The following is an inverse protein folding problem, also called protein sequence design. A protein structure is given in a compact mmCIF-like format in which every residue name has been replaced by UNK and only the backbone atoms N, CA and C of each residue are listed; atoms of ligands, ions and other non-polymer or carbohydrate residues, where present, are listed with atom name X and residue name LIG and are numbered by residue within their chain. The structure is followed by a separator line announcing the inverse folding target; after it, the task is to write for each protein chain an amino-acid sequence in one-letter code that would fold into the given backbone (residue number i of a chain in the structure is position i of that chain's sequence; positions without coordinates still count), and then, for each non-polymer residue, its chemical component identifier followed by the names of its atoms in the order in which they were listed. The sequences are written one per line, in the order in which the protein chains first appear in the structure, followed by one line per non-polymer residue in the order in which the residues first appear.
data_IF_772841408641
#
_entry.id   IF_772841408641
#
_cell.length_a   1.000
_cell.length_b   1.000
_cell.length_c   1.000
_cell.angle_alpha   90.00
_cell.angle_beta   90.00
_cell.angle_gamma   90.00
#
_symmetry.space_group_name_H-M   'P 1'
#
loop_
_entity.id
_entity.type
_entity.pdbx_description
1 polymer ?
#
# COMPACT_ATOMS: atom_id res chain seq x y z
N UNK A 1 -9.95 7.56 -10.68
CA UNK A 1 -9.89 7.66 -9.05
C UNK A 1 -9.01 8.49 -8.83
N UNK A 2 -9.62 9.26 -7.70
CA UNK A 2 -8.97 10.72 -7.61
C UNK A 2 -7.51 10.15 -6.40
N UNK A 3 -6.48 10.70 -6.75
CA UNK A 3 -5.33 10.41 -5.63
C UNK A 3 -5.39 11.08 -4.64
N UNK A 4 -6.27 11.33 -3.73
CA UNK A 4 -6.42 11.98 -2.50
C UNK A 4 -5.73 11.35 -1.83
N UNK A 5 -4.94 10.06 -1.48
CA UNK A 5 -4.08 9.43 -0.88
C UNK A 5 -2.63 9.09 -1.24
N UNK A 6 -2.23 9.66 -2.23
CA UNK A 6 -1.15 10.41 -2.60
C UNK A 6 -0.60 11.67 -2.63
N UNK A 7 -0.81 11.95 -0.96
CA UNK A 7 0.06 12.90 -0.50
C UNK A 7 1.35 13.22 -0.52
N UNK A 8 2.32 11.95 -0.23
CA UNK A 8 3.48 12.08 -0.40
C UNK A 8 4.09 13.61 -1.63
N UNK A 9 5.79 13.64 -1.23
CA UNK A 9 6.22 14.45 -1.81
C UNK A 9 6.03 16.56 -1.62
N UNK A 10 5.25 16.47 -1.11
CA UNK A 10 4.63 18.19 -0.63
C UNK A 10 5.88 18.40 0.33
N UNK A 11 5.99 19.49 0.12
CA UNK A 11 7.16 20.13 1.31
C UNK A 11 5.85 21.04 2.19
N UNK A 12 6.63 20.22 3.24
CA UNK A 12 5.87 20.63 4.79
C UNK A 12 7.05 20.86 5.82
N UNK A 13 7.32 22.59 5.84
CA UNK A 13 7.86 23.22 6.86
C UNK A 13 7.25 23.26 8.55
N UNK A 14 6.08 22.37 8.55
CA UNK A 14 6.18 22.44 10.03
C UNK A 14 7.05 21.27 10.76
N UNK A 15 7.32 21.95 12.17
CA UNK A 15 7.96 20.95 13.03
C UNK A 15 6.83 19.54 13.18
N UNK A 16 7.71 18.59 13.12
CA UNK A 16 6.82 17.06 13.62
C UNK A 16 6.80 17.03 15.00
N UNK A 17 5.45 17.10 15.43
CA UNK A 17 5.57 17.24 17.23
C UNK A 17 5.75 15.81 17.30
N UNK A 18 6.63 15.34 18.15
CA UNK A 18 7.51 14.35 18.95
C UNK A 18 6.60 14.00 20.01
N UNK A 19 5.79 14.83 20.87
CA UNK A 19 5.34 14.90 21.88
C UNK A 19 3.62 14.46 22.20
N UNK A 20 3.37 14.15 21.17
CA UNK A 20 2.05 13.63 20.54
C UNK A 20 2.40 12.48 21.91
N UNK A 21 0.79 12.17 22.31
CA UNK A 21 1.15 10.86 22.94
C UNK A 21 0.67 9.69 22.59
N UNK A 22 1.49 8.88 22.90
CA UNK A 22 1.48 7.24 22.75
C UNK A 22 -0.50 6.50 22.71
N UNK A 23 -1.07 7.34 22.72
CA UNK A 23 -2.87 6.80 22.74
C UNK A 23 -3.09 6.65 20.84
N UNK A 24 -2.71 5.41 21.34
CA UNK A 24 -2.58 4.31 19.28
C UNK A 24 -3.78 4.35 19.34
N UNK A 25 -5.38 4.12 20.10
CA UNK A 25 -6.06 4.38 19.86
C UNK A 25 -7.28 5.27 20.75
N UNK A 26 -7.68 6.19 20.56
CA UNK A 26 -8.30 7.30 20.69
C UNK A 26 -10.20 6.90 21.63
N UNK A 27 -10.45 5.74 21.01
CA UNK A 27 -12.52 4.90 21.54
C UNK A 27 -11.87 3.69 21.39
N UNK A 28 -13.08 2.86 22.33
CA UNK A 28 -12.73 1.52 21.65
C UNK A 28 -13.42 1.22 20.23
N UNK A 29 -14.12 1.42 19.96
CA UNK A 29 -14.68 1.07 18.62
C UNK A 29 -13.49 1.30 17.50
N UNK A 30 -12.02 1.44 17.75
CA UNK A 30 -10.96 2.08 16.85
C UNK A 30 -10.50 0.67 17.01
N UNK A 31 -10.32 0.25 18.33
CA UNK A 31 -9.83 -0.90 18.54
C UNK A 31 -10.66 -2.18 18.05
N UNK A 32 -11.66 -1.87 17.99
CA UNK A 32 -12.53 -2.80 17.24
C UNK A 32 -12.32 -3.37 15.65
N UNK A 33 -12.67 -1.92 14.98
CA UNK A 33 -12.22 -2.10 13.19
C UNK A 33 -10.60 -2.83 13.44
N UNK A 34 -10.02 -2.30 14.11
CA UNK A 34 -8.64 -2.87 13.87
C UNK A 34 -8.36 -4.43 13.88
N UNK A 35 -9.24 -4.57 15.16
CA UNK A 35 -9.17 -6.13 15.67
C UNK A 35 -10.19 -6.89 14.15
N UNK A 36 -11.45 -6.40 13.48
CA UNK A 36 -11.84 -6.53 12.67
C UNK A 36 -11.00 -7.29 11.14
N UNK A 37 -10.64 -5.91 10.96
CA UNK A 37 -9.46 -6.26 9.68
C UNK A 37 -9.05 -6.52 9.74
N UNK A 38 -8.01 -6.97 10.57
CA UNK A 38 -7.14 -8.02 10.72
C UNK A 38 -7.71 -9.21 11.12
N UNK A 39 -8.50 -9.65 11.72
CA UNK A 39 -9.05 -10.89 11.80
C UNK A 39 -9.47 -12.17 10.22
N UNK A 40 -10.02 -10.69 9.72
CA UNK A 40 -11.04 -10.95 8.21
C UNK A 40 -10.04 -11.00 7.18
N UNK A 41 -8.44 -10.19 7.40
CA UNK A 41 -7.93 -10.11 6.42
C UNK A 41 -6.83 -12.11 6.57
N UNK A 42 -6.57 -12.11 8.00
CA UNK A 42 -5.85 -13.60 8.12
C UNK A 42 -6.95 -14.81 7.77
N UNK A 43 -7.82 -14.75 7.78
CA UNK A 43 -9.45 -15.33 6.93
C UNK A 43 -9.27 -15.58 6.09
N UNK A 44 -8.30 -14.61 5.24
CA UNK A 44 -8.16 -14.67 3.18
C UNK A 44 -9.56 -14.23 3.20
N UNK A 45 -9.84 -13.50 3.47
CA UNK A 45 -11.41 -12.79 2.67
C UNK A 45 -10.59 -11.86 1.78
N UNK A 46 -9.04 -11.46 2.29
CA UNK A 46 -9.03 -10.38 1.20
C UNK A 46 -7.16 -10.23 1.62
N UNK A 47 -6.37 -9.61 0.81
CA UNK A 47 -4.91 -9.77 0.92
C UNK A 47 -4.78 -8.25 1.57
N UNK A 48 -3.47 -7.90 2.16
CA UNK A 48 -2.86 -6.64 2.30
C UNK A 48 -3.26 -5.46 1.47
N UNK A 49 -3.18 -5.60 0.06
CA UNK A 49 -3.07 -4.51 -0.97
C UNK A 49 -4.31 -4.29 -1.44
N UNK A 50 -5.15 -4.98 -1.16
CA UNK A 50 -6.84 -5.19 -1.30
C UNK A 50 -7.68 -4.46 -0.28
N UNK A 51 -6.89 -4.57 0.70
CA UNK A 51 -7.01 -4.07 2.08
C UNK A 51 -6.70 -2.17 2.08
N UNK A 52 -5.58 -1.95 1.64
CA UNK A 52 -4.92 -0.03 0.73
C UNK A 52 -6.31 -0.21 -0.07
N UNK A 53 -6.23 -0.63 -0.70
CA UNK A 53 -6.90 -0.28 -2.21
C UNK A 53 -8.39 -0.06 -1.51
N UNK A 54 -9.02 -0.58 -1.13
CA UNK A 54 -10.42 -0.08 -0.51
C UNK A 54 -10.37 1.05 0.67
N UNK A 55 -9.59 1.09 0.69
CA UNK A 55 -8.96 2.59 1.80
C UNK A 55 -8.77 3.45 0.36
N UNK A 56 -7.85 3.61 -0.33
CA UNK A 56 -7.31 4.45 -1.46
C UNK A 56 -8.68 4.57 -2.38
N UNK A 57 -9.97 3.72 -2.56
CA UNK A 57 -10.84 3.95 -3.48
C UNK A 57 -12.27 5.10 -2.43
N UNK A 58 -11.75 5.41 -1.17
CA UNK A 58 -12.78 5.76 -0.53
C UNK A 58 -13.32 7.52 -1.57
N UNK A 59 -14.45 8.36 -1.81
CA UNK A 59 -14.67 9.29 -2.14
C UNK A 59 -13.53 10.34 -1.64
N UNK A 60 -12.72 11.35 -2.45
CA UNK A 60 -11.71 12.24 -2.00
C UNK A 60 -12.47 13.47 -0.50
N UNK A 61 -13.56 13.81 -0.71
CA UNK A 61 -13.89 14.32 0.64
C UNK A 61 -13.36 13.85 1.77
N UNK A 62 -14.21 12.57 1.50
CA UNK A 62 -13.92 11.53 2.76
C UNK A 62 -12.87 10.94 3.14
N UNK A 63 -12.24 10.62 2.51
CA UNK A 63 -10.52 10.49 2.49
C UNK A 63 -10.05 11.33 3.14
N UNK A 64 -10.10 12.69 2.76
CA UNK A 64 -9.01 13.92 3.40
C UNK A 64 -10.08 14.36 4.34
N UNK A 65 -11.19 14.32 5.22
CA UNK A 65 -11.87 14.34 6.18
C UNK A 65 -11.88 13.34 7.30
N UNK A 66 -11.88 12.45 6.71
CA UNK A 66 -11.74 11.16 8.14
C UNK A 66 -10.57 10.86 8.71
N UNK A 67 -10.45 11.08 10.00
CA UNK A 67 -9.82 10.32 10.62
C UNK A 67 -9.03 8.96 10.56
N UNK A 68 -7.74 8.10 10.87
CA UNK A 68 -7.16 7.54 10.85
C UNK A 68 -7.85 6.18 10.42
N UNK A 69 -8.52 6.00 11.75
CA UNK A 69 -9.18 4.81 12.03
C UNK A 69 -10.83 5.17 11.24
N UNK A 70 -11.62 5.99 11.04
CA UNK A 70 -12.46 5.71 10.27
C UNK A 70 -12.29 5.95 9.02
N UNK A 71 -10.99 6.20 8.05
CA UNK A 71 -10.29 5.18 7.25
C UNK A 71 -10.27 4.04 7.03
N UNK A 72 -10.23 3.23 8.16
CA UNK A 72 -10.64 1.78 8.31
C UNK A 72 -11.87 0.95 8.54
N UNK A 73 -12.13 2.01 9.15
CA UNK A 73 -13.77 1.63 8.75
C UNK A 73 -14.70 1.44 7.52
N UNK A 74 -14.36 2.74 6.43
CA UNK A 74 -14.88 2.67 5.60
C UNK A 74 -14.18 1.96 4.53
N UNK A 75 -13.27 1.72 4.94
CA UNK A 75 -12.28 0.62 3.90
C UNK A 75 -13.11 -0.77 4.67
N UNK A 76 -13.09 -1.01 5.79
CA UNK A 76 -14.14 -2.53 6.04
C UNK A 76 -15.38 -2.49 5.71
N UNK A 77 -16.69 -1.67 5.45
CA UNK A 77 -17.43 -1.77 4.84
C UNK A 77 -17.45 -1.89 3.62
N UNK A 78 -16.90 -1.17 2.92
CA UNK A 78 -16.60 -1.81 1.57
C UNK A 78 -15.96 -3.25 1.40
N UNK A 79 -14.78 -3.23 1.72
CA UNK A 79 -14.76 -4.89 2.10
C UNK A 79 -15.75 -6.00 2.62
N UNK A 80 -16.35 -5.80 3.23
CA UNK A 80 -17.48 -6.36 3.79
C UNK A 80 -18.51 -6.59 3.15
N UNK A 81 -18.97 -5.70 2.11
CA UNK A 81 -19.89 -5.66 1.09
C UNK A 81 -19.65 -6.43 -0.25
N UNK A 82 -17.90 -6.13 -0.97
CA UNK A 82 -17.32 -6.82 -1.59
C UNK A 82 -17.44 -8.27 -1.41
N UNK A 83 -17.54 -8.73 -0.05
CA UNK A 83 -17.45 -10.10 0.25
C UNK A 83 -18.83 -10.75 0.01
N UNK A 84 -19.82 -9.92 0.20
CA UNK A 84 -21.54 -10.09 0.16
C UNK A 84 -21.66 -10.66 2.06
N UNK A 85 -20.82 -9.84 3.20
CA UNK A 85 -21.09 -10.34 4.46
C UNK A 85 -22.09 -9.29 4.94
N UNK A 86 -22.10 -8.41 4.60
CA UNK A 86 -22.80 -7.21 4.52
C UNK A 86 -24.02 -6.52 3.47
N UNK A 87 -25.19 -6.41 3.67
CA UNK A 87 -25.68 -5.46 2.11
C UNK A 87 -26.52 -4.41 2.88
N UNK A 88 -26.43 -3.24 1.71
CA UNK A 88 -26.78 -2.12 2.44
C UNK A 88 -26.42 -1.47 3.99
N UNK A 89 -25.45 -1.82 4.19
CA UNK A 89 -25.25 -1.88 5.97
C UNK A 89 -25.72 -2.52 6.75
N UNK A 90 -26.74 -3.75 5.94
CA UNK A 90 -27.10 -4.54 7.51
C UNK A 90 -26.68 -5.85 7.19
N UNK A 91 -26.71 -6.95 8.16
CA UNK A 91 -26.12 -8.38 8.00
C UNK A 91 -26.38 -9.16 6.87
N UNK A 92 -25.97 -9.72 5.99
CA UNK A 92 -26.88 -10.46 4.51
C UNK A 92 -27.02 -11.98 5.23
N UNK A 93 -27.88 -12.05 5.73
CA UNK A 93 -28.69 -13.38 6.67
C UNK A 93 -28.18 -14.79 5.67
N UNK A 94 -28.49 -14.59 4.02
CA UNK A 94 -28.36 -15.25 2.68
C UNK A 94 -27.55 -15.68 2.34
N UNK A 95 -26.03 -14.80 2.20
CA UNK A 95 -25.08 -15.91 1.79
C UNK A 95 -23.37 -15.81 2.42
N UNK A 96 -23.51 -15.81 3.99
CA UNK A 96 -22.66 -16.50 4.48
C UNK A 96 -22.00 -17.54 4.51
N UNK A 97 -21.59 -18.36 3.46
CA UNK A 97 -21.21 -20.02 2.94
C UNK A 97 -20.08 -19.77 4.35
N UNK A 98 -20.32 -20.92 5.91
CA UNK A 98 -19.79 -20.67 7.05
C UNK A 98 -18.45 -21.25 6.54
N UNK A 99 -18.65 -22.21 5.39
CA UNK A 99 -17.60 -23.06 4.91
C UNK A 99 -16.20 -23.22 4.49
N UNK A 100 -15.77 -21.61 4.15
CA UNK A 100 -14.55 -21.28 3.31
C UNK A 100 -13.53 -20.18 4.29
N UNK A 101 -14.06 -19.88 5.49
CA UNK A 101 -13.06 -19.28 6.23
C UNK A 101 -12.35 -19.78 7.34
N UNK A 102 -11.24 -19.52 6.89
CA UNK A 102 -10.14 -20.00 8.34
C UNK A 102 -10.26 -18.92 9.44
N UNK A 103 -11.04 -19.57 10.42
CA UNK A 103 -11.08 -18.71 11.93
C UNK A 103 -9.65 -18.65 12.53
N UNK A 104 -9.38 -17.10 12.94
CA UNK A 104 -8.57 -16.77 13.06
C UNK A 104 -8.60 -17.40 15.30
N UNK A 105 -7.89 -18.16 15.77
CA UNK A 105 -8.24 -18.49 16.96
C UNK A 105 -7.47 -17.47 17.68
N UNK A 106 -7.74 -17.22 18.98
CA UNK A 106 -7.42 -15.71 19.41
C UNK A 106 -5.44 -16.42 20.19
N UNK A 107 -5.43 -18.05 20.70
CA UNK A 107 -4.06 -18.27 20.70
C UNK A 107 -2.78 -18.39 19.77
N UNK A 108 -3.19 -17.71 18.51
CA UNK A 108 -2.77 -17.51 17.38
C UNK A 108 -2.64 -16.30 16.91
N UNK A 109 -2.95 -15.34 17.44
CA UNK A 109 -3.04 -13.51 17.15
C UNK A 109 -1.71 -13.29 17.28
N UNK A 110 -0.89 -13.66 18.44
CA UNK A 110 -0.03 -13.16 18.77
C UNK A 110 1.33 -13.48 17.70
N UNK A 111 1.43 -14.90 17.95
CA UNK A 111 2.44 -15.67 16.83
C UNK A 111 2.16 -14.93 15.12
N UNK A 112 0.72 -14.51 14.59
CA UNK A 112 0.68 -14.53 13.63
C UNK A 112 1.50 -12.97 13.08
N UNK A 113 0.86 -12.02 14.32
CA UNK A 113 1.14 -10.80 14.12
C UNK A 113 2.29 -10.31 14.27
N UNK A 114 3.52 -11.32 14.78
CA UNK A 114 4.97 -11.48 15.00
C UNK A 114 5.58 -11.78 13.27
N UNK A 115 4.86 -12.88 12.91
CA UNK A 115 5.26 -13.48 11.86
C UNK A 115 5.07 -12.31 10.60
N UNK A 116 3.91 -11.77 10.48
CA UNK A 116 3.52 -10.55 9.45
C UNK A 116 3.70 -11.54 8.04
N UNK A 117 3.01 -11.06 7.11
CA UNK A 117 3.00 -11.33 6.05
C UNK A 117 4.04 -10.98 4.87
N UNK A 118 5.11 -12.07 4.99
CA UNK A 118 6.66 -11.90 3.89
C UNK A 118 6.02 -11.32 2.60
N UNK A 119 6.19 -10.41 2.20
CA UNK A 119 5.88 -9.97 0.21
C UNK A 119 7.19 -10.61 -0.24
N UNK A 120 8.06 -11.11 0.30
CA UNK A 120 9.34 -11.85 -0.69
C UNK A 120 8.92 -13.40 -1.33
N UNK A 121 8.88 -13.54 -2.76
CA UNK A 121 9.14 -14.61 -3.04
C UNK A 121 10.58 -15.57 -3.44
N UNK A 122 10.49 -16.28 -3.58
CA UNK A 122 11.73 -17.32 -4.17
C UNK A 122 10.59 -17.34 -5.62
N UNK A 123 11.24 -16.41 -6.41
CA UNK A 123 11.12 -16.21 -8.03
C UNK A 123 12.41 -16.22 -8.52
N UNK A 124 12.20 -17.13 -10.01
CA UNK A 124 13.65 -16.68 -11.01
C UNK A 124 13.66 -15.58 -12.09
N UNK A 125 12.45 -14.53 -11.29
CA UNK A 125 13.22 -13.43 -12.32
C UNK A 125 14.44 -12.27 -12.19
N UNK A 126 14.64 -12.60 -13.57
CA UNK A 126 16.25 -11.87 -13.86
C UNK A 126 15.72 -10.38 -12.94
N UNK A 127 16.55 -9.75 -12.69
CA UNK A 127 16.82 -8.68 -12.61
C UNK A 127 17.21 -7.63 -13.92
N UNK A 128 16.76 -6.69 -13.98
CA UNK A 128 17.02 -5.63 -15.33
C UNK A 128 18.01 -4.77 -15.17
N UNK A 129 18.30 -4.50 -14.02
CA UNK A 129 19.09 -3.55 -13.69
C UNK A 129 20.06 -3.70 -12.20
N UNK A 130 20.96 -3.17 -13.07
CA UNK A 130 21.92 -3.15 -11.32
C UNK A 130 22.73 -2.33 -10.50
N UNK A 131 22.90 -2.62 -9.43
CA UNK A 131 23.65 -1.36 -8.73
C UNK A 131 24.09 -0.20 -8.91
N UNK A 132 23.78 0.89 -8.78
CA UNK A 132 24.70 2.23 -9.27
C UNK A 132 24.46 2.43 -10.80
N UNK A 133 23.06 1.82 -11.27
CA UNK A 133 22.55 2.28 -12.58
C UNK A 133 21.71 3.21 -12.43
N UNK A 134 21.56 4.48 -13.43
CA UNK A 134 20.96 5.30 -13.61
C UNK A 134 19.27 4.64 -13.98
N UNK A 135 18.13 5.24 -13.76
CA UNK A 135 17.04 4.88 -14.33
C UNK A 135 15.80 5.57 -14.34
N UNK A 136 14.74 5.74 -15.09
CA UNK A 136 13.96 6.73 -15.16
C UNK A 136 13.06 5.92 -14.78
N UNK A 137 11.76 6.87 -13.59
CA UNK A 137 10.66 5.72 -13.59
C UNK A 137 9.18 6.23 -14.34
N UNK A 138 8.46 5.57 -14.83
CA UNK A 138 7.69 6.10 -16.15
C UNK A 138 6.83 7.37 -15.26
N UNK A 139 6.43 7.78 -16.72
CA UNK A 139 5.81 9.27 -16.33
C UNK A 139 4.16 8.74 -16.64
N UNK A 140 3.72 7.66 -17.01
CA UNK A 140 2.35 7.27 -17.26
C UNK A 140 2.10 6.27 -16.93
N UNK A 141 0.95 5.96 -16.23
CA UNK A 141 -0.21 4.90 -15.47
C UNK A 141 -0.06 4.69 -14.01
N UNK A 142 -0.75 4.89 -13.01
CA UNK A 142 -0.02 4.23 -11.90
C UNK A 142 -0.45 2.58 -12.04
N UNK A 143 -1.23 2.04 -12.40
CA UNK A 143 -1.55 0.75 -11.98
C UNK A 143 -0.88 0.25 -13.03
N UNK A 144 -0.26 -0.33 -13.85
CA UNK A 144 -0.08 -1.59 -15.05
C UNK A 144 -0.76 -2.57 -15.50
N UNK A 145 -1.58 -3.07 -14.57
CA UNK A 145 -2.78 -4.03 -14.98
C UNK A 145 -3.66 -3.83 -15.43
N UNK A 146 -4.72 -3.06 -14.23
CA UNK A 146 -6.08 -1.94 -14.40
C UNK A 146 -5.50 -0.72 -14.03
N UNK A 147 -6.57 -0.35 -15.09
CA UNK A 147 -6.76 1.90 -15.20
C UNK A 147 -7.58 2.20 -13.85
N UNK A 148 -6.62 3.23 -13.22
CA UNK A 148 -7.23 3.70 -11.85
C UNK A 148 -6.97 2.54 -10.49
N UNK A 149 -6.25 1.45 -11.02
CA UNK A 149 -6.31 0.37 -9.83
C UNK A 149 -5.20 0.71 -8.98
N UNK A 150 -5.14 -0.33 -7.59
CA UNK A 150 -4.09 0.27 -6.88
C UNK A 150 -2.90 -0.21 -7.48
N UNK A 151 -1.64 1.21 -6.82
CA UNK A 151 -0.84 0.72 -7.12
C UNK A 151 0.23 1.18 -5.93
N UNK A 152 1.54 0.77 -5.95
CA UNK A 152 2.63 1.95 -4.76
C UNK A 152 3.64 2.74 -5.73
N UNK A 153 3.83 2.65 -6.73
CA UNK A 153 3.91 3.87 -7.36
C UNK A 153 3.65 5.59 -7.08
N UNK A 154 4.41 6.17 -6.31
CA UNK A 154 3.87 7.87 -5.61
C UNK A 154 4.06 8.62 -7.04
N UNK A 155 3.24 9.71 -7.09
CA UNK A 155 3.07 10.19 -8.05
C UNK A 155 4.55 11.48 -8.09
N UNK A 156 4.99 12.07 -6.90
CA UNK A 156 6.17 12.61 -6.76
C UNK A 156 7.72 12.09 -7.82
N UNK A 157 7.73 11.08 -8.01
CA UNK A 157 8.88 10.25 -8.44
C UNK A 157 8.44 9.60 -9.76
N UNK A 158 7.55 9.93 -10.41
CA UNK A 158 6.79 9.79 -11.98
C UNK A 158 7.88 10.91 -12.97
N UNK A 159 8.46 9.98 -13.82
CA UNK A 159 8.81 10.62 -14.85
C UNK A 159 10.39 11.25 -14.57
N UNK A 160 10.67 11.20 -13.04
CA UNK A 160 12.12 11.06 -12.97
C UNK A 160 13.05 9.92 -12.68
N UNK A 161 14.51 10.70 -12.44
CA UNK A 161 15.26 10.13 -12.59
C UNK A 161 16.18 10.05 -11.33
N UNK A 162 16.52 8.26 -11.04
CA UNK A 162 16.64 8.05 -9.80
C UNK A 162 18.37 7.18 -10.16
N UNK A 163 18.85 6.75 -9.37
CA UNK A 163 20.12 5.74 -8.82
C UNK A 163 19.49 4.62 -8.21
N UNK A 164 19.39 3.20 -8.53
CA UNK A 164 19.83 1.70 -7.84
C UNK A 164 20.76 1.64 -6.83
N UNK A 165 20.35 1.60 -5.82
CA UNK A 165 20.80 1.47 -4.67
C UNK A 165 20.98 0.27 -3.76
N UNK A 166 19.78 -0.30 -3.99
CA UNK A 166 19.57 -2.31 -3.60
C UNK A 166 19.09 -2.73 -4.54
N UNK A 167 19.05 -3.90 -4.02
CA UNK A 167 17.80 -5.03 -4.77
C UNK A 167 17.14 -5.77 -3.76
N UNK A 168 15.86 -6.35 -3.45
CA UNK A 168 15.79 -6.73 -2.29
C UNK A 168 15.01 -8.36 -2.79
N UNK A 169 15.04 -8.56 -4.39
CA UNK A 169 14.97 -10.14 -4.60
C UNK A 169 13.33 -9.87 -5.51
N UNK A 170 13.14 -10.65 -5.42
CA UNK A 170 11.46 -10.92 -5.90
C UNK A 170 10.34 -10.76 -5.23
N UNK A 171 9.50 -9.68 -5.00
CA UNK A 171 8.29 -9.24 -4.07
C UNK A 171 6.97 -9.77 -4.66
N UNK A 172 6.03 -9.73 -4.28
CA UNK A 172 4.33 -9.43 -4.52
C UNK A 172 4.21 -8.39 -5.07
N UNK A 173 3.66 -8.23 -6.60
CA UNK A 173 3.19 -7.09 -6.76
C UNK A 173 1.72 -6.93 -6.54
N UNK A 174 2.05 -5.36 -6.13
CA UNK A 174 0.74 -4.89 -5.53
C UNK A 174 -0.06 -4.71 -6.25
N UNK A 175 0.21 -4.40 -7.90
CA UNK A 175 -0.78 -3.58 -8.74
C UNK A 175 -1.69 -5.06 -9.40
N UNK A 176 -0.69 -5.89 -9.07
CA UNK A 176 -1.85 -7.34 -9.79
C UNK A 176 -2.44 -8.02 -8.33
N UNK A 177 -2.12 -8.06 -7.35
CA UNK A 177 -2.34 -8.50 -6.16
C UNK A 177 -3.66 -7.96 -5.16
N UNK A 178 -3.63 -6.92 -5.65
CA UNK A 178 -5.16 -5.93 -4.56
C UNK A 178 -6.41 -6.16 -6.02
N UNK A 179 -5.99 -6.45 -6.78
CA UNK A 179 -7.32 -7.18 -8.09
C UNK A 179 -7.45 -9.04 -8.01
N UNK A 180 -7.08 -9.36 -6.91
CA UNK A 180 -6.92 -10.78 -7.44
C UNK A 180 -6.25 -11.37 -8.77
N UNK A 181 -6.01 -10.28 -9.39
CA UNK A 181 -5.02 -11.00 -10.55
C UNK A 181 -3.37 -11.86 -10.26
N UNK A 182 -3.47 -12.33 -9.05
CA UNK A 182 -2.13 -13.43 -8.51
C UNK A 182 -1.00 -12.58 -8.00
N UNK A 183 -0.38 -12.92 -7.46
CA UNK A 183 0.87 -12.16 -6.87
C UNK A 183 1.52 -11.77 -7.72
N UNK A 184 1.72 -11.95 -9.07
CA UNK A 184 2.82 -11.64 -10.13
C UNK A 184 4.33 -11.20 -9.75
N UNK A 185 4.92 -11.38 -8.63
CA UNK A 185 6.23 -11.64 -7.81
C UNK A 185 6.76 -10.82 -9.38
N UNK A 186 7.50 -9.27 -8.65
CA UNK A 186 8.31 -8.98 -9.75
C UNK A 186 9.87 -8.24 -8.72
N UNK A 187 10.93 -7.80 -9.44
CA UNK A 187 12.38 -7.45 -8.80
C UNK A 187 12.10 -6.27 -8.09
N UNK A 188 12.49 -5.76 -7.04
CA UNK A 188 12.05 -4.71 -5.74
C UNK A 188 13.45 -3.98 -5.76
N UNK A 189 13.41 -2.93 -6.11
CA UNK A 189 14.72 -1.91 -5.84
C UNK A 189 14.15 -0.91 -5.21
N UNK A 190 15.39 -0.31 -4.41
CA UNK A 190 15.60 0.97 -3.78
C UNK A 190 16.43 1.93 -4.33
N UNK A 191 15.54 2.75 -5.11
CA UNK A 191 16.09 3.91 -6.16
C UNK A 191 16.54 5.09 -5.06
N UNK A 192 17.46 5.73 -5.30
CA UNK A 192 17.80 7.49 -4.62
C UNK A 192 17.39 8.55 -5.46
N UNK A 193 16.58 8.70 -5.14
CA UNK A 193 16.55 10.39 -5.54
C UNK A 193 17.32 11.54 -5.05
N UNK A 194 17.72 12.43 -5.63
CA UNK A 194 18.17 13.75 -5.23
C UNK A 194 16.78 14.87 -4.78
N UNK A 195 16.99 15.40 -3.57
CA UNK A 195 15.58 16.19 -3.61
C UNK A 195 15.47 17.41 -4.35
N UNK A 196 16.93 17.78 -5.08
CA UNK A 196 16.32 18.84 -6.10
C UNK A 196 15.84 18.01 -7.25
N UNK A 197 16.01 17.01 -7.68
CA UNK A 197 15.40 16.53 -9.09
C UNK A 197 14.05 16.63 -8.82
N UNK A 198 13.50 15.97 -7.37
CA UNK A 198 12.04 15.30 -7.51
C UNK A 198 11.59 17.05 -7.17
N UNK A 199 11.91 18.58 -6.73
CA UNK A 199 11.04 19.02 -6.28
C UNK A 199 11.92 20.38 -6.62
N UNK A 200 12.73 20.86 -7.60
CA UNK A 200 13.98 21.70 -8.09
C UNK A 200 14.92 22.83 -6.70
N UNK A 201 14.30 23.94 -6.46
CA UNK A 201 15.41 24.37 -6.20
C UNK A 201 14.63 24.08 -4.05
N UNK A 202 15.75 23.43 -3.65
CA UNK A 202 15.74 23.19 -1.89
C UNK A 202 16.56 23.71 -1.06
N UNK A 203 16.46 23.31 -0.07
CA UNK A 203 17.25 24.25 0.73
C UNK A 203 18.82 23.51 1.32
N UNK A 204 18.44 21.89 1.06
CA UNK A 204 19.57 21.36 1.16
C UNK A 204 19.51 20.25 0.00
N UNK A 205 20.42 20.80 -0.50
CA UNK A 205 20.86 20.16 -2.32
C UNK A 205 21.33 18.46 -2.08
N UNK A 206 22.32 18.39 -0.90
CA UNK A 206 22.75 17.18 -0.82
C UNK A 206 21.40 16.48 -0.33
N UNK A 207 20.44 16.38 -0.23
CA UNK A 207 19.25 15.55 0.44
C UNK A 207 18.67 14.39 -0.57
N UNK A 208 18.30 13.61 -0.11
CA UNK A 208 17.67 12.44 -0.78
C UNK A 208 17.36 11.65 -0.83
N UNK A 209 16.40 10.83 -1.20
CA UNK A 209 14.89 10.47 -1.34
C UNK A 209 15.09 9.39 -1.77
N UNK A 210 14.87 7.89 -0.63
CA UNK A 210 14.98 6.87 -1.16
C UNK A 210 13.49 6.26 -1.14
N UNK A 211 13.29 5.82 -2.22
CA UNK A 211 11.73 4.48 -2.60
C UNK A 211 12.01 3.30 -2.71
N UNK A 212 11.42 2.58 -2.35
CA UNK A 212 11.21 0.97 -3.36
C UNK A 212 10.26 0.72 -4.25
N UNK A 213 11.04 0.59 -5.57
CA UNK A 213 10.11 0.87 -6.74
C UNK A 213 10.59 -0.70 -7.38
N UNK A 214 8.88 -1.62 -7.63
CA UNK A 214 8.89 -2.90 -8.78
C UNK A 214 9.51 -2.32 -10.28
N UNK A 215 10.19 -3.21 -10.67
CA UNK A 215 10.85 -3.19 -12.10
C UNK A 215 10.16 -2.57 -12.96
N UNK A 216 8.79 -2.69 -12.76
CA UNK A 216 7.07 -2.72 -14.16
C UNK A 216 7.10 -1.22 -13.86
N UNK A 217 7.80 -0.40 -12.86
CA UNK A 217 7.65 1.29 -12.40
C UNK A 217 8.99 1.91 -13.62
N UNK A 218 9.92 1.17 -13.76
CA UNK A 218 11.22 1.40 -14.28
C UNK A 218 11.25 1.17 -15.48
N UNK A 219 12.40 1.79 -16.00
CA UNK A 219 12.89 2.32 -17.29
C UNK A 219 14.28 2.20 -17.16
N UNK A 220 15.12 2.18 -18.57
CA UNK A 220 16.18 2.34 -18.71
C UNK A 220 16.67 3.63 -19.08
N UNK A 221 17.28 4.55 -18.15
CA UNK A 221 17.60 6.02 -18.67
C UNK A 221 18.47 5.80 -20.14
N UNK A 222 17.63 6.79 -20.65
CA UNK A 222 17.80 7.12 -22.25
C UNK A 222 19.23 8.37 -22.69
#
# INVERSE_FOLDING_TARGET
MSKAHDMGGRLDSRRIDITSSDVKFKADWEKEVFAITLALGFSSLWNLDRSRYARESLEPKDYLQFGYFEKWLAGLINLLGENGIIKDGTESEDNFKKSSFRVLEAKNVKKLLHMGGPTKRDSTTEKNFNLGETVSVRANNSNTKIEKGHTRLPDYVKGRTGKVIAYHGSHVFPDANAHFLGESPEALYSIEFKSQDLWGKCEHVEDTVVVDLWESYLEKFK
#
